data_IF_965347966325
#
_entry.id   IF_965347966325
#
_cell.length_a   1.000
_cell.length_b   1.000
_cell.length_c   1.000
_cell.angle_alpha   90.00
_cell.angle_beta   90.00
_cell.angle_gamma   90.00
#
_symmetry.space_group_name_H-M   'P 1'
#
loop_
_entity.id
_entity.type
_entity.pdbx_description
1 polymer ?
#
# COMPACT_ATOMS: atom_id res chain seq x y z
N UNK A 1 7.72 11.32 30.54
CA UNK A 1 8.38 11.04 28.93
C UNK A 1 9.12 9.72 29.14
N UNK A 2 8.71 8.54 28.44
CA UNK A 2 9.69 7.31 28.25
C UNK A 2 10.84 8.05 27.31
N UNK A 3 11.83 7.69 27.60
CA UNK A 3 13.13 7.39 26.59
C UNK A 3 12.78 6.61 25.68
N UNK A 4 12.98 7.44 24.43
CA UNK A 4 12.82 6.36 22.83
C UNK A 4 14.42 4.93 23.16
N UNK A 5 13.47 4.36 22.94
CA UNK A 5 14.42 2.87 22.45
C UNK A 5 15.06 2.76 20.85
N UNK A 6 16.28 3.10 21.18
CA UNK A 6 17.40 2.93 19.62
C UNK A 6 16.72 1.91 18.74
N UNK A 7 16.88 2.18 17.83
CA UNK A 7 16.73 1.42 16.23
C UNK A 7 17.58 0.72 16.03
N UNK A 8 18.49 -0.52 16.62
CA UNK A 8 20.24 -0.91 16.26
C UNK A 8 19.89 -2.01 15.71
N UNK A 9 21.21 -3.13 15.31
CA UNK A 9 21.17 -4.25 14.93
C UNK A 9 20.45 -5.58 15.85
N UNK A 10 20.96 -4.74 16.90
CA UNK A 10 20.50 -6.50 17.89
C UNK A 10 19.15 -6.05 17.89
N UNK A 11 18.21 -5.23 18.15
CA UNK A 11 17.22 -5.36 17.90
C UNK A 11 16.53 -5.86 16.94
N UNK A 12 16.63 -5.19 15.18
CA UNK A 12 16.33 -6.13 14.41
C UNK A 12 16.71 -7.52 13.70
N UNK A 13 17.52 -8.08 14.85
CA UNK A 13 17.64 -9.10 14.85
C UNK A 13 16.77 -10.04 15.58
N UNK A 14 16.30 -9.40 16.61
CA UNK A 14 14.99 -9.94 17.47
C UNK A 14 13.79 -9.91 16.86
N UNK A 15 13.74 -8.95 15.34
CA UNK A 15 12.44 -9.51 14.64
C UNK A 15 12.63 -9.99 13.36
N UNK A 16 13.05 -11.32 13.16
CA UNK A 16 13.03 -11.98 12.33
C UNK A 16 11.73 -12.17 11.34
N UNK A 17 12.11 -12.25 9.92
CA UNK A 17 10.80 -11.86 9.00
C UNK A 17 9.90 -13.08 8.98
N UNK A 18 8.72 -13.20 8.68
CA UNK A 18 7.72 -14.49 8.88
C UNK A 18 8.52 -15.54 7.62
N UNK A 19 8.33 -17.19 8.37
CA UNK A 19 8.73 -17.62 7.80
C UNK A 19 7.51 -18.32 6.53
N UNK A 20 7.70 -18.83 5.17
CA UNK A 20 6.78 -18.70 4.82
C UNK A 20 7.12 -20.61 4.14
N UNK A 21 6.14 -21.14 5.22
CA UNK A 21 6.13 -22.80 4.49
C UNK A 21 5.93 -22.82 3.35
N UNK A 22 6.53 -23.65 2.44
CA UNK A 22 6.35 -23.62 0.63
C UNK A 22 5.39 -24.19 0.44
N UNK A 23 4.08 -24.18 0.84
CA UNK A 23 2.71 -24.99 0.87
C UNK A 23 1.70 -23.82 1.28
N UNK A 24 1.57 -22.19 1.75
CA UNK A 24 0.71 -21.41 1.75
C UNK A 24 0.21 -20.87 0.54
N UNK A 25 -1.04 -20.49 0.53
CA UNK A 25 -1.81 -19.26 -1.01
C UNK A 25 -1.44 -18.19 -0.34
N UNK A 26 -1.77 -17.17 -1.30
CA UNK A 26 -1.48 -16.16 -1.15
C UNK A 26 -2.14 -15.58 0.08
N UNK A 27 -2.99 -15.97 0.03
CA UNK A 27 -3.96 -15.35 1.24
C UNK A 27 -4.05 -15.37 2.91
N UNK A 28 -2.59 -16.42 3.15
CA UNK A 28 -1.92 -16.69 4.21
C UNK A 28 -0.97 -15.06 4.64
N UNK A 29 0.05 -14.73 3.15
CA UNK A 29 0.85 -13.71 3.17
C UNK A 29 0.05 -12.29 3.40
N UNK A 30 -1.02 -12.42 3.99
CA UNK A 30 -1.80 -10.80 4.20
C UNK A 30 -2.37 -10.01 3.65
N UNK A 31 -3.15 -8.89 3.48
CA UNK A 31 -3.57 -8.10 2.19
C UNK A 31 -3.67 -6.77 2.26
N UNK A 32 -2.78 -6.37 1.93
CA UNK A 32 -2.37 -4.61 1.96
C UNK A 32 -3.30 -3.74 1.04
N UNK A 33 -3.90 -2.85 1.83
CA UNK A 33 -4.73 -1.77 1.26
C UNK A 33 -3.48 -0.01 1.32
N UNK A 34 -3.29 0.05 0.17
CA UNK A 34 -2.25 1.57 0.05
C UNK A 34 -3.68 2.36 -0.75
N UNK A 35 -3.84 3.44 0.27
CA UNK A 35 -4.70 4.67 -0.16
C UNK A 35 -4.49 6.02 0.02
N UNK A 36 -4.07 6.82 -1.09
CA UNK A 36 -3.69 8.25 -0.77
C UNK A 36 -3.37 8.37 -2.63
N UNK A 37 -2.18 9.59 -2.33
CA UNK A 37 -1.98 10.24 -3.66
C UNK A 37 -3.06 11.13 -4.19
N UNK A 38 -2.84 11.44 -5.15
CA UNK A 38 -3.52 13.00 -6.01
C UNK A 38 -2.53 12.92 -7.35
N UNK A 39 -3.47 13.82 -8.59
CA UNK A 39 -2.73 14.21 -9.49
C UNK A 39 -1.71 14.61 -9.80
N UNK A 40 -1.23 15.27 -8.90
CA UNK A 40 0.31 15.66 -8.75
C UNK A 40 1.38 14.61 -8.14
N UNK A 41 0.68 13.63 -7.28
CA UNK A 41 1.45 13.09 -6.53
C UNK A 41 1.33 11.37 -6.87
N UNK A 42 1.04 11.16 -7.80
CA UNK A 42 0.75 9.47 -7.94
C UNK A 42 1.96 8.89 -7.82
N UNK A 43 2.79 9.09 -7.54
CA UNK A 43 3.73 7.84 -7.30
C UNK A 43 4.21 7.57 -6.10
N UNK A 44 3.40 8.35 -5.11
CA UNK A 44 3.48 7.96 -3.96
C UNK A 44 3.02 6.67 -3.10
N UNK A 45 2.17 6.53 -4.36
CA UNK A 45 1.05 4.91 -4.43
C UNK A 45 1.71 3.73 -4.65
N UNK A 46 2.46 4.17 -5.92
CA UNK A 46 2.97 3.41 -6.42
C UNK A 46 4.12 2.72 -5.22
N UNK A 47 5.03 3.90 -4.99
CA UNK A 47 6.32 3.00 -4.60
C UNK A 47 5.39 2.70 -3.23
N UNK A 48 4.92 3.12 -2.76
CA UNK A 48 4.01 2.07 -1.55
C UNK A 48 3.70 0.91 -1.20
N UNK A 49 2.87 0.95 -2.76
CA UNK A 49 2.63 -0.81 -3.06
C UNK A 49 3.77 -1.72 -3.41
N UNK A 50 4.71 -0.89 -4.34
CA UNK A 50 6.27 -1.57 -4.33
C UNK A 50 6.91 -2.08 -3.07
N UNK A 51 6.97 -0.79 -2.40
CA UNK A 51 7.47 -1.28 -0.72
C UNK A 51 7.08 -2.64 0.17
N UNK A 52 5.26 -2.48 -0.53
CA UNK A 52 4.50 -3.42 0.48
C UNK A 52 4.83 -4.80 -0.50
N UNK A 53 5.07 -5.02 -1.48
CA UNK A 53 5.25 -6.50 -2.38
C UNK A 53 6.39 -6.62 -2.06
N UNK A 54 8.08 -6.01 -1.72
CA UNK A 54 8.81 -6.12 -1.50
C UNK A 54 8.68 -6.86 0.15
N UNK A 55 8.38 -6.31 1.22
CA UNK A 55 8.07 -6.21 2.22
C UNK A 55 7.19 -8.00 2.56
N UNK A 56 7.12 -8.70 1.58
CA UNK A 56 5.83 -10.03 1.52
C UNK A 56 4.62 -9.70 1.27
N UNK A 57 3.80 -9.06 0.94
CA UNK A 57 2.50 -9.34 0.89
C UNK A 57 1.79 -9.80 -0.16
N UNK A 58 1.11 -10.87 0.34
CA UNK A 58 0.43 -10.81 -0.91
C UNK A 58 -0.60 -11.15 -1.69
N UNK A 59 -0.94 -9.79 -1.29
CA UNK A 59 -2.33 -9.58 -2.20
C UNK A 59 -1.49 -7.35 -1.53
N UNK A 60 -1.96 -6.81 -2.76
CA UNK A 60 -2.13 -5.62 -2.77
C UNK A 60 -3.41 -4.95 -3.74
N UNK A 61 -3.95 -4.00 -2.92
CA UNK A 61 -5.12 -2.74 -3.35
C UNK A 61 -4.18 -1.41 -3.38
N UNK A 62 -4.32 -0.99 -4.57
CA UNK A 62 -4.29 0.34 -4.71
C UNK A 62 -5.23 1.43 -4.63
N UNK A 63 -5.73 2.38 -4.00
CA UNK A 63 -6.95 3.20 -4.05
C UNK A 63 -6.56 4.40 -4.48
N UNK A 64 -6.31 5.45 -5.26
CA UNK A 64 -6.13 6.44 -5.65
C UNK A 64 -7.17 7.55 -6.31
N UNK A 65 -6.76 8.72 -6.80
CA UNK A 65 -8.28 9.70 -7.18
C UNK A 65 -8.19 8.42 -8.83
N UNK A 66 -9.31 8.75 -9.51
CA UNK A 66 -9.63 8.19 -10.28
C UNK A 66 -9.05 8.36 -11.74
N UNK A 67 -8.70 9.50 -11.78
CA UNK A 67 -8.03 10.08 -13.18
C UNK A 67 -6.53 9.08 -13.23
N UNK A 68 -6.04 8.91 -12.28
CA UNK A 68 -4.65 8.31 -12.10
C UNK A 68 -4.69 6.42 -11.65
N UNK A 69 -5.82 6.29 -11.81
CA UNK A 69 -6.47 4.22 -11.79
C UNK A 69 -5.89 3.65 -13.00
N UNK A 70 -5.89 4.29 -14.52
CA UNK A 70 -5.76 3.86 -15.19
C UNK A 70 -3.82 3.28 -15.62
N UNK A 71 -3.42 4.88 -15.23
CA UNK A 71 -2.32 4.54 -15.51
C UNK A 71 -1.07 4.12 -14.32
N UNK A 72 -1.40 3.76 -12.73
CA UNK A 72 -1.19 2.84 -12.00
C UNK A 72 -1.46 1.69 -12.48
N UNK A 73 -2.40 1.00 -12.84
CA UNK A 73 -2.88 -0.14 -13.33
C UNK A 73 -1.77 -1.24 -14.40
N UNK A 74 -1.72 -0.10 -15.54
CA UNK A 74 -0.38 -0.24 -16.32
C UNK A 74 1.17 -0.39 -15.69
N UNK A 75 1.31 0.40 -14.49
CA UNK A 75 3.21 0.35 -14.09
C UNK A 75 2.76 -0.54 -13.03
N UNK A 76 1.62 -1.16 -12.16
CA UNK A 76 1.92 -2.16 -11.16
C UNK A 76 0.49 -3.13 -11.43
N UNK A 77 0.79 -3.86 -12.37
CA UNK A 77 -0.55 -5.26 -13.03
C UNK A 77 -0.23 -6.31 -11.78
N UNK A 78 0.28 -6.29 -10.85
CA UNK A 78 -0.08 -7.28 -9.69
C UNK A 78 -1.16 -6.70 -8.50
N UNK A 79 -1.31 -5.30 -8.57
CA UNK A 79 -2.01 -4.67 -7.73
C UNK A 79 -3.54 -4.60 -8.47
N UNK A 80 -4.59 -4.79 -7.36
CA UNK A 80 -6.17 -4.24 -8.00
C UNK A 80 -6.31 -2.90 -7.66
N UNK A 81 -6.20 -1.74 -8.85
CA UNK A 81 -6.22 -0.72 -8.39
C UNK A 81 -7.80 -0.19 -8.95
N UNK A 82 -8.41 0.67 -7.44
CA UNK A 82 -9.55 1.26 -7.50
C UNK A 82 -9.61 3.02 -7.61
N UNK A 83 -10.41 3.52 -8.59
CA UNK A 83 -10.18 4.49 -8.59
C UNK A 83 -11.59 5.39 -7.81
N UNK A 84 -10.91 6.43 -6.99
CA UNK A 84 -11.69 7.12 -5.82
C UNK A 84 -12.45 8.38 -6.61
N UNK A 85 -13.49 8.87 -6.37
CA UNK A 85 -13.76 10.01 -6.38
C UNK A 85 -13.02 11.15 -6.31
N UNK A 86 -12.52 12.05 -7.13
CA UNK A 86 -11.64 13.09 -6.49
C UNK A 86 -12.03 14.61 -6.36
N UNK A 87 -11.60 15.09 -5.59
CA UNK A 87 -11.90 16.85 -5.77
C UNK A 87 -11.20 17.68 -6.57
N UNK A 88 -11.64 18.55 -7.37
CA UNK A 88 -11.73 19.94 -8.05
C UNK A 88 -9.88 19.95 -7.90
N UNK A 89 -9.60 20.14 -6.81
CA UNK A 89 -7.71 20.38 -6.92
C UNK A 89 -6.79 19.12 -7.09
N UNK A 90 -7.95 17.74 -7.38
CA UNK A 90 -7.03 16.55 -7.66
C UNK A 90 -6.82 15.61 -6.95
N UNK A 91 -7.21 15.77 -5.28
CA UNK A 91 -7.05 14.79 -3.98
C UNK A 91 -8.15 13.96 -4.20
N UNK A 92 -8.22 13.30 -3.11
CA UNK A 92 -9.35 12.17 -3.14
C UNK A 92 -10.07 12.86 -2.33
N UNK A 93 -11.35 13.10 -3.06
CA UNK A 93 -12.90 13.41 -2.17
C UNK A 93 -13.36 13.03 -1.23
N UNK A 94 -13.81 12.92 -0.12
CA UNK A 94 -14.40 12.73 1.43
C UNK A 94 -15.14 11.61 1.08
N UNK A 95 -15.99 12.33 -0.14
CA UNK A 95 -17.17 10.91 -0.29
C UNK A 95 -16.92 10.12 -0.43
N UNK A 96 -15.06 9.43 -0.29
CA UNK A 96 -14.72 8.12 -1.23
C UNK A 96 -14.80 7.13 0.34
N UNK A 97 -14.72 7.89 1.51
CA UNK A 97 -14.57 7.60 2.72
C UNK A 97 -16.34 7.41 3.13
N UNK A 98 -17.14 7.73 2.78
CA UNK A 98 -18.82 7.44 3.33
C UNK A 98 -19.21 6.46 3.65
N UNK A 99 -20.17 5.96 5.09
CA UNK A 99 -20.30 4.77 5.89
C UNK A 99 -21.30 4.21 4.54
N UNK A 100 -21.04 2.29 3.98
CA UNK A 100 -22.48 1.84 3.40
C UNK A 100 -23.42 1.90 3.84
#
# INVERSE_FOLDING_TARGET
MSAATPVDAALLRGMPLPKHDGGGSKDVRGSVLVAGGSEEVPGAVLLSGTAALRAGAGRLRLAICDSMAPALAVAMPEARVIGLPRTPEGGIAATAAAPL
#
